data_IF_835047051285
#
_entry.id   IF_835047051285
#
_cell.length_a   1.000
_cell.length_b   1.000
_cell.length_c   1.000
_cell.angle_alpha   90.00
_cell.angle_beta   90.00
_cell.angle_gamma   90.00
#
_symmetry.space_group_name_H-M   'P 1'
#
loop_
_entity.id
_entity.type
_entity.pdbx_description
1 polymer ?
#
# COMPACT_ATOMS: atom_id res chain seq x y z
N UNK A 1 -34.77 -35.06 30.04
CA UNK A 1 -33.94 -35.38 31.34
C UNK A 1 -33.51 -36.61 30.87
N UNK A 2 -32.02 -36.73 30.35
CA UNK A 2 -31.25 -37.84 29.60
C UNK A 2 -30.80 -38.50 30.49
N UNK A 3 -30.30 -39.58 30.29
CA UNK A 3 -30.10 -40.87 30.74
C UNK A 3 -28.88 -40.77 30.91
N UNK A 4 -28.15 -39.93 30.18
CA UNK A 4 -26.65 -39.64 29.93
C UNK A 4 -25.72 -39.28 31.69
N UNK A 5 -26.79 -38.47 32.37
CA UNK A 5 -26.54 -37.75 33.50
C UNK A 5 -26.49 -38.91 34.98
N UNK A 6 -27.23 -39.60 34.74
CA UNK A 6 -27.70 -40.69 35.77
C UNK A 6 -26.75 -41.57 35.73
N UNK A 7 -25.98 -41.91 34.70
CA UNK A 7 -24.88 -42.43 34.69
C UNK A 7 -23.36 -42.44 34.89
N UNK A 8 -23.39 -40.86 34.59
CA UNK A 8 -22.22 -40.01 35.54
C UNK A 8 -22.21 -39.93 36.81
N UNK A 9 -23.23 -39.86 37.24
CA UNK A 9 -23.12 -39.63 38.93
C UNK A 9 -23.01 -41.34 39.55
N UNK A 10 -23.06 -42.04 38.86
CA UNK A 10 -22.93 -44.02 39.40
C UNK A 10 -21.62 -44.14 39.36
N UNK A 11 -20.56 -43.52 38.56
CA UNK A 11 -18.94 -44.23 38.04
C UNK A 11 -18.22 -42.72 39.01
N UNK A 12 -19.25 -41.65 39.78
CA UNK A 12 -18.36 -40.53 41.15
C UNK A 12 -18.45 -41.19 42.36
N UNK A 13 -19.33 -42.42 42.44
CA UNK A 13 -19.94 -42.79 43.97
C UNK A 13 -18.99 -44.14 44.42
N UNK A 14 -17.63 -44.48 43.39
CA UNK A 14 -17.00 -46.02 44.07
C UNK A 14 -15.90 -45.71 43.94
N UNK A 15 -15.54 -44.45 44.47
CA UNK A 15 -14.69 -43.79 45.26
C UNK A 15 -14.40 -43.97 46.73
N UNK A 16 -14.20 -45.25 46.85
CA UNK A 16 -13.56 -45.57 48.24
C UNK A 16 -12.22 -46.88 48.21
N UNK A 17 -10.97 -46.96 48.34
CA UNK A 17 -10.29 -47.85 48.80
C UNK A 17 -8.86 -47.02 48.50
N UNK A 18 -7.71 -46.99 48.92
CA UNK A 18 -7.00 -45.95 49.76
C UNK A 18 -5.75 -45.37 48.80
N UNK A 19 -5.56 -44.36 49.01
CA UNK A 19 -4.09 -43.42 48.48
C UNK A 19 -3.23 -44.02 49.06
N UNK A 20 -2.76 -45.08 48.28
CA UNK A 20 -1.28 -45.60 48.33
C UNK A 20 -0.80 -46.62 47.63
N UNK A 21 -0.93 -46.26 46.22
CA UNK A 21 -0.66 -47.47 45.04
C UNK A 21 -0.26 -46.40 43.96
N UNK A 22 0.11 -45.51 43.71
CA UNK A 22 0.45 -44.31 42.17
C UNK A 22 1.43 -43.41 42.65
N UNK A 23 2.79 -43.83 43.02
CA UNK A 23 4.15 -43.35 42.64
C UNK A 23 4.02 -43.80 41.90
N UNK A 24 3.40 -43.78 40.08
CA UNK A 24 4.11 -43.84 39.15
C UNK A 24 5.25 -42.59 39.17
N UNK A 25 6.21 -43.57 38.74
CA UNK A 25 7.88 -42.72 38.45
C UNK A 25 7.80 -41.81 37.61
N UNK A 26 7.65 -40.49 37.51
CA UNK A 26 8.11 -39.66 36.87
C UNK A 26 9.26 -39.66 36.60
N UNK A 27 9.55 -40.46 35.02
CA UNK A 27 10.73 -40.16 34.39
C UNK A 27 11.22 -38.94 34.05
N UNK A 28 12.06 -38.66 35.19
CA UNK A 28 12.94 -37.13 34.54
C UNK A 28 14.19 -37.38 33.81
N UNK A 29 13.41 -36.71 32.60
CA UNK A 29 15.03 -37.03 31.65
C UNK A 29 15.41 -35.82 31.51
N UNK A 30 17.03 -35.74 31.68
CA UNK A 30 17.97 -34.43 31.40
C UNK A 30 18.01 -34.27 30.45
N UNK A 31 17.92 -32.61 30.04
CA UNK A 31 18.52 -31.95 29.13
C UNK A 31 20.13 -32.30 28.90
N UNK A 32 20.79 -33.00 27.62
CA UNK A 32 21.91 -32.77 27.10
C UNK A 32 22.68 -31.65 27.43
N UNK A 33 22.01 -30.24 26.68
CA UNK A 33 22.15 -29.16 26.86
C UNK A 33 23.27 -28.16 28.11
N UNK A 34 21.97 -28.47 29.02
CA UNK A 34 22.02 -27.74 30.17
C UNK A 34 22.08 -28.75 31.86
N UNK A 35 21.47 -30.03 31.88
CA UNK A 35 21.75 -30.98 32.71
C UNK A 35 20.45 -31.07 33.36
N UNK A 36 20.07 -29.79 33.27
CA UNK A 36 18.48 -29.37 34.21
C UNK A 36 17.09 -30.94 34.01
N UNK A 37 16.54 -31.19 34.26
CA UNK A 37 15.69 -32.45 35.06
C UNK A 37 14.28 -31.89 34.33
N UNK A 38 13.38 -32.95 32.81
CA UNK A 38 12.72 -32.22 32.72
C UNK A 38 11.18 -33.54 32.49
N UNK A 39 10.52 -33.47 32.33
CA UNK A 39 9.49 -34.35 32.42
C UNK A 39 9.21 -34.92 30.99
N UNK A 40 8.78 -35.70 30.76
CA UNK A 40 8.48 -36.48 29.68
C UNK A 40 8.12 -35.62 28.59
N UNK A 41 6.92 -34.82 28.73
CA UNK A 41 6.28 -34.10 28.10
C UNK A 41 6.97 -32.47 27.98
N UNK A 42 7.80 -31.68 28.45
CA UNK A 42 8.61 -30.82 28.35
C UNK A 42 10.00 -30.87 28.23
N UNK A 43 10.60 -32.03 27.89
CA UNK A 43 11.61 -32.50 27.39
C UNK A 43 12.20 -31.65 25.75
N UNK A 44 10.94 -32.23 25.14
CA UNK A 44 10.93 -32.06 23.19
C UNK A 44 11.05 -30.87 22.88
N UNK A 45 10.17 -29.65 24.01
CA UNK A 45 10.20 -28.29 24.25
C UNK A 45 10.94 -27.43 24.51
N UNK A 46 11.74 -28.03 25.60
CA UNK A 46 12.88 -27.02 26.21
C UNK A 46 14.08 -27.27 25.18
N UNK A 47 14.13 -28.46 24.71
CA UNK A 47 15.53 -28.88 23.85
C UNK A 47 16.09 -27.56 22.88
N UNK A 48 15.29 -27.45 21.63
CA UNK A 48 15.36 -26.55 20.92
C UNK A 48 15.33 -25.43 21.40
N UNK A 49 15.34 -24.90 22.09
CA UNK A 49 15.59 -23.28 22.57
C UNK A 49 16.66 -23.24 23.93
N UNK A 50 17.25 -24.55 24.24
CA UNK A 50 18.43 -24.39 25.25
C UNK A 50 19.37 -24.88 24.02
N UNK A 51 19.44 -25.50 23.25
CA UNK A 51 20.47 -25.70 22.21
C UNK A 51 20.58 -24.10 21.57
N UNK A 52 19.61 -23.43 20.80
CA UNK A 52 19.86 -22.45 20.17
C UNK A 52 20.74 -21.24 21.47
N UNK A 53 20.36 -21.48 22.42
CA UNK A 53 20.96 -20.42 23.72
C UNK A 53 22.69 -20.88 23.97
N UNK A 54 22.74 -21.88 23.94
CA UNK A 54 23.79 -22.55 24.36
C UNK A 54 25.15 -22.05 22.43
N UNK A 55 24.55 -22.63 21.65
CA UNK A 55 25.22 -21.80 20.35
C UNK A 55 25.42 -20.56 20.40
N UNK A 56 24.49 -19.91 20.85
CA UNK A 56 24.82 -18.34 20.89
C UNK A 56 25.61 -17.37 22.24
N UNK A 57 25.65 -18.54 22.93
CA UNK A 57 26.81 -18.42 24.19
C UNK A 57 27.81 -18.67 23.75
N UNK A 58 28.16 -19.43 22.92
CA UNK A 58 29.81 -20.00 22.56
C UNK A 58 30.21 -19.20 21.50
N UNK A 59 29.46 -18.43 20.57
CA UNK A 59 29.85 -17.46 19.37
C UNK A 59 30.26 -15.92 20.30
N UNK A 60 29.61 -15.57 21.19
CA UNK A 60 29.69 -14.57 22.10
C UNK A 60 31.29 -14.96 23.20
N UNK A 61 31.30 -16.09 23.72
CA UNK A 61 32.17 -16.53 24.37
C UNK A 61 33.92 -16.47 23.65
N UNK A 62 33.90 -16.06 21.92
CA UNK A 62 35.48 -15.31 21.41
C UNK A 62 36.17 -14.24 21.83
N UNK A 63 35.78 -13.49 22.49
CA UNK A 63 36.58 -12.82 23.48
C UNK A 63 37.01 -12.69 24.58
N UNK A 64 38.60 -12.84 24.43
CA UNK A 64 39.27 -13.11 25.67
C UNK A 64 38.57 -12.94 27.16
N UNK A 65 37.75 -12.87 27.65
CA UNK A 65 36.99 -12.81 29.23
C UNK A 65 38.11 -12.95 30.23
N UNK A 66 39.08 -11.88 30.61
CA UNK A 66 40.09 -11.28 31.25
C UNK A 66 39.33 -11.41 32.43
N UNK A 67 39.08 -12.58 33.07
CA UNK A 67 38.97 -12.41 34.61
C UNK A 67 39.52 -11.68 35.36
N UNK A 68 38.55 -10.55 35.83
CA UNK A 68 39.42 -9.42 36.87
C UNK A 68 39.48 -10.30 37.81
N UNK A 69 40.55 -10.57 38.56
CA UNK A 69 40.96 -10.97 39.92
C UNK A 69 40.25 -10.22 40.58
N UNK A 70 39.59 -10.83 41.93
CA UNK A 70 38.90 -9.91 42.70
C UNK A 70 39.75 -9.50 43.62
N UNK A 71 39.34 -7.88 43.77
CA UNK A 71 40.38 -7.45 44.49
C UNK A 71 40.92 -7.68 45.90
N UNK A 72 41.63 -7.86 46.19
CA UNK A 72 42.23 -8.28 47.38
C UNK A 72 41.68 -7.27 48.36
N UNK A 73 41.37 -8.33 49.80
CA UNK A 73 41.05 -7.49 50.77
C UNK A 73 41.42 -6.40 51.52
N UNK A 74 42.78 -6.36 51.35
CA UNK A 74 44.00 -5.40 51.22
C UNK A 74 43.42 -4.49 50.15
N UNK A 75 43.30 -4.33 49.16
CA UNK A 75 42.83 -3.43 48.23
C UNK A 75 41.77 -3.02 48.75
N UNK A 76 40.73 -3.42 48.95
CA UNK A 76 39.21 -3.05 48.96
C UNK A 76 39.15 -2.25 50.34
N UNK A 77 39.64 -2.35 51.48
CA UNK A 77 40.32 -1.56 52.73
C UNK A 77 41.16 -0.27 51.93
N UNK A 78 41.85 0.05 51.53
CA UNK A 78 42.57 0.57 51.22
C UNK A 78 42.31 1.78 49.89
N UNK A 79 41.00 1.51 49.18
CA UNK A 79 40.24 2.16 48.67
C UNK A 79 39.07 2.53 49.42
N UNK A 80 38.56 2.15 50.22
CA UNK A 80 37.72 2.44 51.00
C UNK A 80 38.21 3.25 52.10
N UNK A 81 39.82 2.89 52.83
CA UNK A 81 40.17 4.66 53.29
C UNK A 81 40.97 5.40 52.59
N UNK A 82 41.15 5.22 51.67
CA UNK A 82 41.43 6.62 50.41
C UNK A 82 39.88 7.81 49.81
N UNK A 83 38.84 6.57 50.19
CA UNK A 83 37.69 7.64 49.86
C UNK A 83 37.37 8.11 50.89
N UNK A 84 37.08 7.43 52.09
CA UNK A 84 36.85 7.79 53.35
C UNK A 84 37.70 9.41 53.65
N UNK A 85 39.56 9.21 52.96
CA UNK A 85 40.34 10.12 53.25
C UNK A 85 40.46 11.01 52.39
N UNK A 86 39.64 11.22 50.99
CA UNK A 86 39.62 12.10 50.19
C UNK A 86 37.67 13.53 50.95
N UNK A 87 36.72 12.19 51.27
CA UNK A 87 36.25 13.38 52.22
C UNK A 87 36.09 13.88 53.42
N UNK A 88 36.93 13.35 53.93
CA UNK A 88 37.32 13.94 55.10
C UNK A 88 38.52 14.86 54.98
N UNK A 89 39.45 14.25 54.46
CA UNK A 89 40.87 15.73 54.39
C UNK A 89 41.33 16.23 53.50
N UNK A 90 40.72 15.36 52.03
CA UNK A 90 40.78 16.37 50.70
C UNK A 90 39.79 17.31 50.44
N UNK A 91 38.92 17.05 51.00
CA UNK A 91 37.56 18.48 50.54
C UNK A 91 37.89 19.73 51.80
N UNK A 92 38.47 19.33 52.64
CA UNK A 92 38.62 20.17 53.74
C UNK A 92 40.15 20.79 53.73
N UNK A 93 41.02 20.61 53.15
CA UNK A 93 42.61 20.58 53.18
C UNK A 93 42.73 21.91 52.75
N UNK A 94 41.96 22.59 51.95
CA UNK A 94 41.90 24.06 51.49
C UNK A 94 41.19 24.98 52.12
N UNK A 95 40.62 24.42 53.67
CA UNK A 95 40.15 25.16 54.76
C UNK A 95 40.87 25.03 55.80
N UNK A 96 41.67 23.84 55.83
CA UNK A 96 42.13 23.85 57.07
C UNK A 96 43.52 23.11 56.72
N UNK A 97 44.42 23.78 55.96
CA UNK A 97 45.73 23.12 55.26
C UNK A 97 46.83 22.33 56.26
N UNK A 98 47.02 23.10 58.16
CA UNK A 98 47.82 22.93 58.68
C UNK A 98 47.80 21.59 59.43
N UNK A 99 46.16 21.55 60.46
CA UNK A 99 45.59 20.33 60.93
C UNK A 99 45.75 19.00 59.80
N UNK A 100 45.24 19.42 58.59
CA UNK A 100 45.25 17.88 57.85
C UNK A 100 46.77 17.86 57.46
N UNK A 101 47.91 18.71 57.45
CA UNK A 101 49.25 17.84 57.15
C UNK A 101 49.65 17.60 58.02
N UNK A 102 49.62 17.80 59.04
CA UNK A 102 49.96 17.11 60.43
C UNK A 102 49.26 15.83 60.54
N UNK A 103 47.93 15.79 60.55
CA UNK A 103 47.57 14.36 59.65
C UNK A 103 48.11 13.45 58.86
N UNK A 104 48.57 13.94 57.89
CA UNK A 104 48.98 13.39 56.79
C UNK A 104 50.40 13.10 57.48
N UNK A 105 51.60 13.59 57.83
CA UNK A 105 52.18 12.78 58.14
C UNK A 105 52.84 12.38 59.65
N UNK A 106 51.48 12.30 60.21
CA UNK A 106 51.41 11.27 61.60
C UNK A 106 51.30 9.91 60.78
N UNK A 107 50.98 9.68 59.33
CA UNK A 107 50.79 8.47 59.36
C UNK A 107 51.97 7.75 58.38
N UNK A 108 51.54 6.23 58.67
CA UNK A 108 52.97 5.16 58.06
C UNK A 108 53.47 5.88 56.71
N UNK A 109 54.76 5.93 56.26
CA UNK A 109 55.19 6.71 54.86
C UNK A 109 54.63 5.77 53.97
N UNK A 110 54.57 4.34 54.29
CA UNK A 110 54.57 3.12 52.94
C UNK A 110 52.58 2.71 53.25
N UNK A 111 51.90 3.54 54.21
CA UNK A 111 49.81 3.67 54.13
C UNK A 111 50.19 4.97 52.71
N UNK A 112 50.63 6.34 53.35
CA UNK A 112 50.42 7.51 52.29
C UNK A 112 50.94 7.05 50.60
N UNK A 113 51.98 6.44 50.67
CA UNK A 113 53.05 5.53 49.23
C UNK A 113 51.90 5.21 48.35
N UNK A 114 51.11 4.11 49.39
CA UNK A 114 49.87 2.93 48.92
C UNK A 114 48.81 3.68 48.22
N UNK A 115 48.30 4.96 49.35
CA UNK A 115 47.03 5.91 48.54
C UNK A 115 47.17 6.34 47.46
N UNK A 116 48.60 7.67 47.67
CA UNK A 116 48.85 8.21 46.84
C UNK A 116 48.67 7.31 44.86
N UNK A 117 49.77 5.62 45.27
CA UNK A 117 49.68 5.20 44.36
C UNK A 117 47.81 4.61 43.46
N UNK A 118 47.20 4.57 44.39
CA UNK A 118 45.65 4.02 44.05
C UNK A 118 44.97 5.52 43.56
N UNK A 119 45.39 6.37 44.27
CA UNK A 119 44.54 7.48 43.33
C UNK A 119 44.88 7.65 42.26
N UNK A 120 46.59 7.63 41.85
CA UNK A 120 46.87 7.85 40.56
C UNK A 120 46.41 7.09 39.43
N UNK A 121 46.30 5.89 40.12
CA UNK A 121 45.59 4.32 39.29
C UNK A 121 44.27 4.74 38.69
N UNK A 122 43.83 5.61 39.80
CA UNK A 122 42.02 5.62 40.03
C UNK A 122 41.85 6.86 38.81
N UNK A 123 43.12 7.78 38.78
CA UNK A 123 42.58 9.07 37.94
C UNK A 123 43.16 8.74 36.45
N UNK A 124 43.85 7.91 36.63
CA UNK A 124 44.45 7.56 35.04
C UNK A 124 43.36 6.94 34.84
N UNK A 125 42.31 5.42 35.22
CA UNK A 125 41.24 4.60 34.74
C UNK A 125 40.71 5.79 34.51
N UNK A 126 39.94 6.70 35.38
CA UNK A 126 39.05 7.78 35.68
C UNK A 126 39.07 8.70 34.19
N UNK A 127 40.47 9.14 33.72
CA UNK A 127 40.27 10.01 32.56
C UNK A 127 40.37 8.75 31.25
N UNK A 128 40.77 7.95 31.44
CA UNK A 128 40.42 6.77 30.10
C UNK A 128 39.10 6.57 29.91
N UNK A 129 38.38 6.34 31.15
CA UNK A 129 36.96 6.20 31.17
C UNK A 129 36.31 7.55 30.12
N UNK A 130 36.92 8.59 31.04
CA UNK A 130 36.01 9.74 30.43
C UNK A 130 36.12 10.50 28.79
N UNK A 131 37.84 9.92 28.39
CA UNK A 131 38.09 10.25 26.98
C UNK A 131 37.28 9.19 26.23
N UNK A 132 37.09 7.89 26.62
CA UNK A 132 36.30 6.81 25.56
C UNK A 132 34.81 7.35 25.87
N UNK A 133 34.12 7.89 26.84
CA UNK A 133 32.84 8.37 26.93
C UNK A 133 32.69 9.42 26.06
N UNK A 134 33.68 10.20 25.53
CA UNK A 134 33.51 11.21 24.99
C UNK A 134 33.82 11.10 23.28
N UNK A 135 34.42 10.01 23.42
CA UNK A 135 34.81 9.66 21.78
C UNK A 135 33.41 9.00 21.62
N UNK A 136 32.50 8.26 22.25
CA UNK A 136 31.72 7.38 21.91
C UNK A 136 30.50 8.64 21.61
N UNK A 137 30.13 9.40 22.49
CA UNK A 137 29.41 10.64 22.16
C UNK A 137 29.49 11.45 20.95
N UNK A 138 30.62 11.70 20.85
CA UNK A 138 31.01 12.36 19.36
C UNK A 138 30.95 11.50 18.32
N UNK A 139 31.12 10.03 18.65
CA UNK A 139 30.27 9.33 17.73
C UNK A 139 28.86 9.07 17.63
N UNK A 140 28.21 8.96 18.52
CA UNK A 140 26.74 9.27 18.53
C UNK A 140 26.26 10.75 17.92
N UNK A 141 26.85 11.74 18.52
CA UNK A 141 26.45 13.55 17.97
C UNK A 141 25.97 13.18 16.09
N UNK A 142 27.67 12.62 15.68
CA UNK A 142 28.07 12.39 14.05
C UNK A 142 26.68 11.29 13.61
N UNK A 143 26.38 10.05 14.15
CA UNK A 143 25.62 9.28 13.00
C UNK A 143 24.12 9.88 13.74
N UNK A 144 23.66 10.48 14.82
CA UNK A 144 22.35 11.65 14.94
C UNK A 144 22.06 12.82 14.04
N UNK A 145 23.35 13.28 13.96
CA UNK A 145 23.07 14.48 12.50
C UNK A 145 23.25 13.76 11.45
N UNK A 146 23.55 12.17 10.97
CA UNK A 146 23.80 11.75 9.64
C UNK A 146 22.17 11.80 9.39
N UNK A 147 21.34 10.88 10.96
CA UNK A 147 19.69 10.38 10.55
C UNK A 147 18.94 11.50 10.58
N UNK A 148 19.47 13.12 10.95
CA UNK A 148 18.47 13.65 10.88
C UNK A 148 18.62 14.34 9.16
N UNK A 149 19.72 14.43 8.87
CA UNK A 149 19.77 14.69 7.22
C UNK A 149 18.74 13.59 6.45
N UNK A 150 19.07 12.78 6.94
CA UNK A 150 18.36 11.59 6.06
C UNK A 150 16.85 11.63 6.08
N UNK A 151 16.54 11.71 7.09
CA UNK A 151 14.65 12.56 7.38
C UNK A 151 14.75 13.72 6.91
N UNK A 152 15.07 14.65 6.57
CA UNK A 152 14.91 15.84 6.12
C UNK A 152 14.97 15.43 4.65
N UNK A 153 15.73 14.57 3.67
CA UNK A 153 15.84 14.32 2.32
C UNK A 153 14.35 13.44 2.03
N UNK A 154 14.38 12.62 2.96
CA UNK A 154 13.00 12.05 3.23
C UNK A 154 11.83 12.31 3.39
N UNK A 155 11.89 13.58 3.91
CA UNK A 155 10.20 14.12 4.11
C UNK A 155 10.26 15.35 2.34
N UNK A 156 11.44 15.63 2.27
CA UNK A 156 11.42 15.95 0.93
C UNK A 156 10.53 15.37 0.00
N UNK A 157 11.21 14.00 -0.18
CA UNK A 157 10.98 13.10 -1.30
C UNK A 157 9.44 12.91 -1.10
N UNK A 158 9.20 12.99 0.33
CA UNK A 158 7.63 12.91 0.03
C UNK A 158 6.79 13.60 0.17
N UNK A 159 7.35 15.04 0.18
CA UNK A 159 6.68 16.61 -0.09
C UNK A 159 6.64 16.52 -1.85
N UNK A 160 7.70 15.67 -2.43
CA UNK A 160 7.95 15.65 -4.13
C UNK A 160 6.84 14.71 -4.56
N UNK A 161 6.69 13.67 -3.95
CA UNK A 161 5.95 12.47 -4.26
C UNK A 161 4.54 12.90 -4.29
N UNK A 162 4.27 13.54 -2.83
CA UNK A 162 2.47 14.46 -2.56
C UNK A 162 2.44 15.38 -3.99
N UNK A 163 3.05 16.45 -4.25
CA UNK A 163 2.62 17.61 -5.31
C UNK A 163 2.54 16.82 -6.77
N UNK A 164 3.64 15.34 -7.12
CA UNK A 164 3.92 14.61 -8.57
C UNK A 164 2.16 14.20 -8.53
N UNK A 165 1.84 13.07 -6.99
CA UNK A 165 0.39 12.71 -7.34
C UNK A 165 -0.54 13.37 -7.79
N UNK A 166 -0.88 14.46 -6.68
CA UNK A 166 -1.58 15.67 -6.96
C UNK A 166 -1.79 15.91 -8.36
N UNK A 167 -0.78 16.39 -9.28
CA UNK A 167 -0.49 17.01 -10.56
C UNK A 167 -1.40 15.53 -11.80
N UNK A 168 -0.85 14.25 -10.86
CA UNK A 168 -1.25 13.15 -12.01
C UNK A 168 -2.50 13.09 -11.73
N UNK A 169 -3.68 13.21 -10.78
CA UNK A 169 -4.85 13.34 -10.11
C UNK A 169 -5.55 14.67 -11.06
N UNK A 170 -4.90 15.26 -11.22
CA UNK A 170 -6.03 16.34 -11.98
C UNK A 170 -5.12 16.20 -13.47
N UNK A 171 -4.41 15.91 -13.64
CA UNK A 171 -4.12 14.83 -15.14
C UNK A 171 -5.04 13.78 -15.46
N UNK A 172 -5.09 12.75 -14.44
CA UNK A 172 -6.31 12.22 -15.08
C UNK A 172 -7.53 12.55 -14.99
N UNK A 173 -7.91 13.13 -14.58
CA UNK A 173 -9.25 13.93 -14.58
C UNK A 173 -9.52 14.60 -15.55
N UNK A 174 -8.71 15.06 -15.93
CA UNK A 174 -8.69 16.26 -17.58
C UNK A 174 -8.95 14.60 -18.99
N UNK A 175 -7.54 13.62 -18.23
CA UNK A 175 -8.08 12.50 -19.52
C UNK A 175 -9.61 11.69 -19.56
N UNK A 176 -10.03 11.46 -18.55
CA UNK A 176 -11.45 10.66 -17.99
C UNK A 176 -12.40 12.11 -18.26
N UNK A 177 -12.22 13.18 -18.67
CA UNK A 177 -13.22 14.24 -19.11
C UNK A 177 -13.23 13.93 -20.93
N UNK A 178 -11.75 13.83 -21.45
CA UNK A 178 -12.30 14.14 -22.67
C UNK A 178 -12.26 12.51 -23.51
N UNK A 179 -11.97 11.64 -22.74
CA UNK A 179 -12.93 10.21 -23.32
C UNK A 179 -14.54 10.09 -22.70
N UNK A 180 -14.61 10.70 -22.04
CA UNK A 180 -16.25 10.86 -21.66
C UNK A 180 -16.86 11.66 -22.85
N UNK A 181 -16.06 12.64 -23.22
CA UNK A 181 -16.20 13.62 -24.52
C UNK A 181 -16.11 13.21 -25.59
N UNK A 182 -15.24 12.51 -26.04
CA UNK A 182 -15.17 11.23 -26.92
C UNK A 182 -16.08 10.54 -26.96
N UNK A 183 -16.32 10.00 -26.08
CA UNK A 183 -17.48 9.05 -26.75
C UNK A 183 -18.50 9.41 -26.54
N UNK A 184 -19.17 10.15 -25.73
CA UNK A 184 -20.18 11.27 -26.37
C UNK A 184 -21.01 11.25 -28.03
N UNK A 185 -19.37 12.12 -28.19
CA UNK A 185 -18.94 12.94 -29.77
C UNK A 185 -19.49 11.36 -30.39
N UNK A 186 -18.53 10.24 -30.73
CA UNK A 186 -18.86 8.95 -31.07
C UNK A 186 -20.25 8.57 -30.94
N UNK A 187 -21.12 8.49 -30.17
CA UNK A 187 -22.45 7.59 -30.11
C UNK A 187 -23.69 9.25 -30.92
N UNK A 188 -23.37 10.16 -30.89
CA UNK A 188 -23.81 11.16 -31.48
C UNK A 188 -23.67 11.30 -32.64
N UNK A 189 -22.13 10.69 -32.87
CA UNK A 189 -22.12 10.59 -34.39
C UNK A 189 -22.71 9.42 -35.44
N UNK A 190 -22.54 8.03 -34.54
CA UNK A 190 -23.47 7.03 -34.77
C UNK A 190 -24.70 7.31 -34.70
N UNK A 191 -25.41 7.96 -34.76
CA UNK A 191 -26.63 8.17 -34.39
C UNK A 191 -26.85 9.11 -35.30
N UNK A 192 -26.31 10.00 -36.11
CA UNK A 192 -26.15 10.72 -37.15
C UNK A 192 -25.95 10.14 -38.55
N UNK A 193 -25.29 9.52 -38.14
CA UNK A 193 -25.19 8.45 -39.34
C UNK A 193 -26.55 7.56 -39.57
N UNK A 194 -26.81 6.50 -38.61
CA UNK A 194 -28.18 6.12 -38.85
C UNK A 194 -29.25 7.03 -39.31
N UNK A 195 -29.67 7.78 -39.27
CA UNK A 195 -30.56 9.01 -39.49
C UNK A 195 -30.49 9.52 -40.96
N UNK A 196 -29.19 9.71 -41.25
CA UNK A 196 -28.64 9.85 -42.82
C UNK A 196 -29.17 9.06 -43.70
N UNK A 197 -28.85 7.86 -43.48
CA UNK A 197 -29.10 6.61 -43.93
C UNK A 197 -30.65 6.20 -44.40
N UNK A 198 -31.56 6.32 -42.92
CA UNK A 198 -32.84 6.63 -42.83
C UNK A 198 -33.15 7.89 -44.07
N UNK A 199 -32.84 8.64 -43.87
CA UNK A 199 -33.00 10.10 -44.86
C UNK A 199 -32.93 9.47 -46.34
N UNK A 200 -31.52 8.96 -46.57
CA UNK A 200 -30.90 8.53 -47.94
C UNK A 200 -32.54 7.46 -48.03
N UNK A 201 -32.55 6.37 -48.01
CA UNK A 201 -33.49 5.66 -47.97
C UNK A 201 -34.78 6.38 -48.55
N UNK A 202 -35.28 7.22 -47.77
CA UNK A 202 -36.28 7.98 -47.91
C UNK A 202 -36.60 8.51 -49.32
N UNK A 203 -35.35 9.42 -49.42
CA UNK A 203 -35.29 10.22 -50.67
C UNK A 203 -35.32 9.17 -51.63
N UNK A 204 -34.09 8.68 -51.98
CA UNK A 204 -34.35 7.01 -53.26
C UNK A 204 -35.76 6.30 -53.47
N UNK A 205 -36.71 6.17 -52.17
CA UNK A 205 -38.14 5.78 -52.57
C UNK A 205 -38.87 6.75 -53.10
N UNK A 206 -39.15 8.18 -52.63
CA UNK A 206 -39.67 9.43 -53.18
C UNK A 206 -38.94 9.70 -54.36
N UNK A 207 -37.86 9.58 -55.03
CA UNK A 207 -37.52 10.07 -56.28
C UNK A 207 -37.81 8.26 -57.14
N UNK A 208 -37.94 7.23 -56.88
CA UNK A 208 -38.71 5.99 -57.45
C UNK A 208 -40.05 6.56 -57.65
N UNK A 209 -41.09 7.08 -56.94
CA UNK A 209 -42.11 7.26 -56.77
C UNK A 209 -42.16 8.98 -58.01
N UNK A 210 -41.41 9.80 -57.84
CA UNK A 210 -41.83 11.07 -58.95
C UNK A 210 -41.27 10.28 -59.99
N UNK A 211 -40.53 9.43 -60.58
CA UNK A 211 -40.02 8.97 -61.79
C UNK A 211 -41.27 7.97 -62.39
N UNK A 212 -41.83 7.70 -61.24
CA UNK A 212 -43.69 6.58 -61.99
C UNK A 212 -44.49 7.97 -62.42
N UNK A 213 -44.81 8.94 -61.56
CA UNK A 213 -45.66 9.41 -61.75
C UNK A 213 -45.12 10.29 -62.91
N UNK A 214 -44.18 10.65 -62.98
CA UNK A 214 -43.60 11.46 -64.41
C UNK A 214 -43.88 10.44 -65.77
N UNK A 215 -43.36 9.22 -65.78
CA UNK A 215 -43.91 8.13 -66.78
C UNK A 215 -45.51 8.10 -66.78
N UNK A 216 -46.14 8.25 -66.17
CA UNK A 216 -47.76 8.45 -66.25
C UNK A 216 -48.12 9.40 -66.43
N UNK A 217 -47.27 10.72 -66.22
CA UNK A 217 -47.86 12.09 -66.86
C UNK A 217 -47.92 11.95 -68.43
N UNK A 218 -46.24 11.82 -68.51
CA UNK A 218 -45.91 11.35 -69.98
C UNK A 218 -46.98 11.06 -71.10
N UNK A 219 -47.09 9.55 -70.26
CA UNK A 219 -47.83 8.68 -71.00
C UNK A 219 -49.63 9.44 -71.52
N UNK A 220 -50.29 10.13 -70.48
CA UNK A 220 -51.41 10.36 -70.14
C UNK A 220 -51.21 12.09 -71.80
N UNK A 221 -50.05 11.85 -71.29
CA UNK A 221 -49.80 13.23 -72.61
C UNK A 221 -50.31 13.14 -73.54
N UNK A 222 -49.05 11.99 -73.96
CA UNK A 222 -49.09 11.21 -75.18
C UNK A 222 -50.64 11.26 -75.55
N UNK A 223 -51.15 10.40 -74.64
CA UNK A 223 -52.60 10.04 -75.68
C UNK A 223 -53.64 11.35 -75.45
N UNK A 224 -53.37 12.33 -74.64
CA UNK A 224 -54.21 13.64 -75.00
C UNK A 224 -53.74 13.83 -76.24
N UNK A 225 -52.38 14.55 -76.63
CA UNK A 225 -51.80 14.47 -77.93
C UNK A 225 -52.64 13.86 -78.83
N UNK A 226 -52.61 12.33 -78.78
CA UNK A 226 -53.38 11.47 -79.65
C UNK A 226 -54.93 12.09 -79.84
N UNK A 227 -55.99 11.69 -79.11
CA UNK A 227 -57.25 12.38 -78.64
C UNK A 227 -57.47 13.60 -79.55
N UNK A 228 -56.56 14.68 -79.15
CA UNK A 228 -56.72 15.70 -79.51
C UNK A 228 -56.40 15.79 -81.36
N UNK A 229 -55.28 15.27 -81.85
CA UNK A 229 -55.37 14.86 -83.25
C UNK A 229 -56.31 14.29 -83.65
N UNK A 230 -57.35 13.16 -83.46
CA UNK A 230 -58.13 12.18 -83.43
C UNK A 230 -59.56 13.15 -83.80
N UNK A 231 -59.79 13.89 -82.76
CA UNK A 231 -60.73 15.58 -82.34
C UNK A 231 -60.51 16.31 -83.56
N UNK A 232 -59.52 17.20 -83.71
CA UNK A 232 -59.64 17.71 -85.19
C UNK A 232 -59.50 16.72 -86.71
N UNK A 233 -59.21 15.71 -86.64
CA UNK A 233 -59.09 14.80 -88.10
C UNK A 233 -60.93 14.57 -88.15
N UNK A 234 -61.74 14.46 -86.81
CA UNK A 234 -63.25 14.36 -86.43
C UNK A 234 -64.23 15.33 -87.22
N UNK A 235 -63.40 16.37 -86.29
CA UNK A 235 -64.18 17.86 -87.17
C UNK A 235 -63.94 18.05 -88.48
N UNK A 236 -62.98 17.80 -89.39
CA UNK A 236 -62.41 17.84 -90.52
C UNK A 236 -63.35 17.10 -91.34
N UNK A 237 -63.92 15.71 -90.75
CA UNK A 237 -64.45 14.89 -91.70
C UNK A 237 -65.87 15.00 -91.39
N UNK A 238 -66.13 15.43 -90.63
CA UNK A 238 -67.76 16.17 -90.27
C UNK A 238 -67.98 17.35 -91.22
N UNK A 239 -66.87 18.57 -91.18
CA UNK A 239 -67.11 19.61 -92.02
C UNK A 239 -67.31 19.59 -93.39
N UNK A 240 -66.32 18.33 -94.09
CA UNK A 240 -66.43 17.62 -95.15
C UNK A 240 -67.77 17.13 -95.55
N UNK A 241 -68.13 16.08 -94.89
CA UNK A 241 -69.37 15.18 -95.04
C UNK A 241 -70.45 16.58 -94.56
N UNK A 242 -70.86 17.70 -94.08
CA UNK A 242 -72.07 18.51 -94.37
C UNK A 242 -71.60 19.58 -95.50
N UNK A 243 -70.46 19.49 -96.08
CA UNK A 243 -70.19 20.77 -97.14
C UNK A 243 -70.65 19.72 -98.28
N UNK A 244 -70.63 18.24 -98.39
CA UNK A 244 -70.91 17.50 -99.27
C UNK A 244 -72.49 16.94 -99.52
N UNK A 245 -73.32 17.02 -98.45
CA UNK A 245 -74.48 17.48 -98.10
C UNK A 245 -75.38 18.45 -98.34
N UNK A 246 -74.56 19.87 -98.27
CA UNK A 246 -75.20 21.00 -98.85
C UNK A 246 -74.77 21.08 -100.62
N UNK A 247 -73.73 20.75 -100.91
CA UNK A 247 -73.46 20.36 -101.97
C UNK A 247 -74.77 19.20 -102.57
N UNK A 248 -74.38 18.28 -102.09
CA UNK A 248 -76.46 17.45 -102.39
C UNK A 248 -77.49 17.75 -102.76
N UNK A 249 -77.66 18.90 -101.36
CA UNK A 249 -78.94 19.33 -101.59
C UNK A 249 -78.76 20.49 -102.41
N UNK A 250 -77.62 21.05 -102.66
CA UNK A 250 -77.69 22.10 -104.14
C UNK A 250 -78.58 21.41 -105.65
N UNK A 251 -77.64 20.07 -105.84
CA UNK A 251 -77.88 19.50 -106.63
C UNK A 251 -79.01 18.91 -106.59
N UNK A 252 -80.35 18.89 -105.72
CA UNK A 252 -81.29 17.91 -105.57
C UNK A 252 -82.51 19.28 -105.78
N UNK A 253 -81.99 20.47 -105.91
CA UNK A 253 -82.57 21.40 -105.94
C UNK A 253 -82.71 21.93 -107.53
N UNK A 254 -82.42 21.63 -108.86
CA UNK A 254 -82.55 22.12 -109.88
C UNK A 254 -83.77 22.83 -110.30
N UNK A 255 -83.36 24.42 -109.74
CA UNK A 255 -83.84 25.98 -110.94
C UNK A 255 -84.92 26.22 -109.91
N UNK A 256 -84.38 27.43 -109.58
CA UNK A 256 -85.55 28.10 -109.41
C UNK A 256 -84.64 29.72 -110.00
N UNK A 257 -84.79 30.63 -111.37
CA UNK A 257 -84.51 31.42 -111.62
C UNK A 257 -85.12 33.13 -111.04
#
# INVERSE_FOLDING_TARGET
MDDEDVRALVVLQLSNEPLSERVQLRHVATCPHCGQGFGSASLPIHMPRCRAHVEQDTQQQKKPIRRKQAPSLVDLCLRFVTKHFESICMDKIVAFPEAEAALVAAMPPNLVHRMVVALVKDSKRAKAKYREGRAMTETLESALQGARRDVAQLESARDWASISRARMAKQQHVSDRLQRELDATKTALAMAETDNQKLQLRSENAEKKTLRLDAKINSLTAEKVALTKAAKEAQRREMEATRRLAAAKKALIPGLR
#
